data_IF_607755015787
#
_entry.id   IF_607755015787
#
_cell.length_a   1.000
_cell.length_b   1.000
_cell.length_c   1.000
_cell.angle_alpha   90.00
_cell.angle_beta   90.00
_cell.angle_gamma   90.00
#
_symmetry.space_group_name_H-M   'P 1'
#
loop_
_entity.id
_entity.type
_entity.pdbx_description
1 polymer ?
#
# COMPACT_ATOMS: atom_id res chain seq x y z
N UNK A 1 -11.13 16.56 25.60
CA UNK A 1 -11.29 15.67 24.30
C UNK A 1 -10.21 16.22 23.62
N UNK A 2 -9.18 15.36 23.25
CA UNK A 2 -8.52 15.65 22.83
C UNK A 2 -8.20 15.09 21.11
N UNK A 3 -8.19 15.65 19.95
CA UNK A 3 -7.99 14.83 18.90
C UNK A 3 -6.47 14.52 19.03
N UNK A 4 -6.62 13.26 18.88
CA UNK A 4 -5.38 12.35 18.42
C UNK A 4 -5.27 12.73 16.38
N UNK A 5 -4.66 13.69 16.10
CA UNK A 5 -3.82 13.74 15.31
C UNK A 5 -3.14 12.75 14.87
N UNK A 6 -3.14 11.51 13.87
CA UNK A 6 -1.95 10.40 13.57
C UNK A 6 -0.99 11.94 12.80
N UNK A 7 -0.46 12.20 12.76
CA UNK A 7 0.65 12.66 12.19
C UNK A 7 0.70 11.84 11.11
N UNK A 8 1.38 12.53 10.12
CA UNK A 8 2.17 12.03 8.59
C UNK A 8 3.52 11.34 8.92
N UNK A 9 3.71 11.03 9.96
CA UNK A 9 5.57 10.66 10.01
C UNK A 9 5.32 9.20 10.52
N UNK A 10 4.60 8.18 10.27
CA UNK A 10 4.20 7.19 10.58
C UNK A 10 4.26 6.12 9.71
N UNK A 11 3.53 7.12 8.33
CA UNK A 11 3.35 6.52 6.99
C UNK A 11 4.18 6.54 6.13
N UNK A 12 5.15 6.01 6.05
CA UNK A 12 6.39 5.85 5.26
C UNK A 12 6.25 4.97 3.92
N UNK A 13 5.64 5.73 3.05
CA UNK A 13 5.77 4.68 1.54
C UNK A 13 7.27 4.59 1.35
N UNK A 14 8.09 3.93 1.22
CA UNK A 14 9.63 3.64 0.32
C UNK A 14 9.82 3.10 -0.47
N UNK A 15 10.54 3.80 -1.47
CA UNK A 15 10.90 3.33 -2.81
C UNK A 15 11.31 1.53 -2.02
N UNK A 16 10.57 0.75 -3.08
CA UNK A 16 11.01 -0.93 -3.41
C UNK A 16 11.87 -0.92 -3.91
N UNK A 17 13.17 -0.82 -3.33
CA UNK A 17 14.25 -1.57 -3.71
C UNK A 17 14.82 -3.03 -3.95
N UNK A 18 14.72 -3.93 -4.63
CA UNK A 18 14.34 -5.46 -5.12
C UNK A 18 16.08 -5.53 -4.65
N UNK A 19 16.26 -6.28 -3.65
CA UNK A 19 17.88 -6.82 -3.93
C UNK A 19 17.37 -8.69 -3.58
N UNK A 20 17.57 -9.00 -4.60
CA UNK A 20 17.18 -10.58 -4.83
C UNK A 20 18.43 -11.38 -4.46
N UNK A 21 18.58 -11.25 -2.77
CA UNK A 21 19.88 -11.99 -1.97
C UNK A 21 19.15 -12.80 -1.09
N UNK A 22 18.78 -14.35 -1.54
CA UNK A 22 18.81 -15.50 -0.68
C UNK A 22 19.30 -16.02 0.24
N UNK A 23 18.90 -15.61 1.49
CA UNK A 23 19.36 -15.86 2.59
C UNK A 23 18.43 -16.18 4.08
N UNK A 24 17.73 -17.80 4.11
CA UNK A 24 17.28 -17.82 5.20
C UNK A 24 16.14 -17.00 5.81
N UNK A 25 14.94 -17.88 5.25
CA UNK A 25 13.86 -17.99 6.11
C UNK A 25 12.71 -16.54 5.37
N UNK A 26 12.81 -16.41 4.11
CA UNK A 26 11.54 -15.88 3.34
C UNK A 26 10.37 -16.73 3.50
N UNK A 27 9.28 -16.18 4.35
CA UNK A 27 7.82 -16.56 4.83
C UNK A 27 6.91 -15.61 3.48
N UNK A 28 6.50 -16.25 2.43
CA UNK A 28 5.67 -15.51 1.83
C UNK A 28 4.05 -16.74 1.47
N UNK A 29 3.51 -16.15 2.14
CA UNK A 29 2.45 -17.29 2.89
C UNK A 29 0.60 -16.36 1.96
N UNK A 30 -0.16 -17.03 1.25
CA UNK A 30 -1.04 -16.63 0.64
C UNK A 30 -1.90 -16.14 1.84
N UNK A 31 -2.72 -14.79 1.46
CA UNK A 31 -3.41 -14.18 3.33
C UNK A 31 -4.59 -15.02 3.80
N UNK A 32 -5.05 -15.71 2.67
CA UNK A 32 -5.89 -16.80 3.83
C UNK A 32 -5.21 -18.28 4.61
N UNK A 33 -3.91 -18.42 4.27
CA UNK A 33 -3.50 -19.44 5.05
C UNK A 33 -2.68 -18.84 5.94
N UNK A 34 -2.27 -17.52 5.81
CA UNK A 34 -1.66 -17.16 7.21
C UNK A 34 -1.78 -17.37 8.31
N UNK A 35 -1.05 -17.29 9.62
CA UNK A 35 -1.38 -17.86 10.66
C UNK A 35 -0.56 -17.18 11.91
N UNK A 36 -0.75 -17.19 12.94
CA UNK A 36 -0.39 -16.44 14.10
C UNK A 36 1.18 -17.30 14.30
N UNK A 37 1.42 -18.62 14.24
CA UNK A 37 2.58 -19.38 13.88
C UNK A 37 3.48 -18.81 12.60
N UNK A 38 2.98 -18.40 11.77
CA UNK A 38 4.36 -18.03 10.50
C UNK A 38 4.85 -16.63 10.91
N UNK A 39 4.09 -16.17 12.17
CA UNK A 39 4.89 -14.72 12.72
C UNK A 39 6.67 -15.45 13.53
N UNK A 40 7.25 -14.43 13.53
CA UNK A 40 8.88 -14.79 14.57
C UNK A 40 8.16 -14.52 15.74
N UNK A 41 8.50 -15.48 16.56
CA UNK A 41 8.11 -15.60 18.15
C UNK A 41 7.65 -15.00 18.76
N UNK A 42 8.64 -13.54 18.78
CA UNK A 42 8.21 -12.35 19.77
C UNK A 42 6.97 -11.72 19.06
N UNK A 43 6.89 -11.76 18.14
CA UNK A 43 6.12 -11.43 17.17
C UNK A 43 4.41 -12.01 17.05
N UNK A 44 3.94 -13.18 17.95
CA UNK A 44 3.50 -14.04 17.88
C UNK A 44 2.02 -13.64 18.71
N UNK A 45 1.47 -12.62 18.58
CA UNK A 45 0.40 -11.96 19.33
C UNK A 45 -0.52 -11.23 18.39
N UNK A 46 -1.95 -11.63 19.27
CA UNK A 46 -2.76 -11.03 18.81
C UNK A 46 -3.02 -10.02 17.41
N UNK A 47 -2.37 -9.16 18.53
CA UNK A 47 -2.08 -7.75 18.23
C UNK A 47 -1.87 -6.94 16.90
N UNK A 48 -0.42 -8.15 16.55
CA UNK A 48 0.39 -8.10 15.20
C UNK A 48 -0.57 -9.15 14.20
N UNK A 49 -1.01 -10.08 14.82
CA UNK A 49 -1.94 -10.52 13.54
C UNK A 49 -2.75 -9.63 13.03
N UNK A 50 -4.02 -9.70 13.87
CA UNK A 50 -4.76 -8.75 13.57
C UNK A 50 -4.17 -7.08 12.88
N UNK A 51 -3.33 -6.75 13.40
CA UNK A 51 -2.55 -5.60 12.37
C UNK A 51 -2.37 -6.32 10.52
N UNK A 52 -1.95 -7.15 10.79
CA UNK A 52 -1.29 -7.54 9.52
C UNK A 52 -2.46 -7.85 8.21
N UNK A 53 -3.79 -8.56 9.49
CA UNK A 53 -4.82 -8.78 8.77
C UNK A 53 -5.82 -7.82 8.43
N UNK A 54 -5.74 -6.59 8.86
CA UNK A 54 -6.69 -4.67 9.07
C UNK A 54 -5.61 -4.30 7.71
N UNK A 55 -4.35 -4.35 7.57
CA UNK A 55 -3.33 -4.22 6.52
C UNK A 55 -3.89 -5.06 5.33
N UNK A 56 -4.27 -5.89 5.36
CA UNK A 56 -4.76 -6.95 4.12
C UNK A 56 -5.78 -6.24 3.81
N UNK A 57 -6.93 -6.42 4.44
CA UNK A 57 -8.01 -5.67 4.15
C UNK A 57 -7.77 -4.24 3.64
N UNK A 58 -7.26 -3.51 3.52
CA UNK A 58 -7.20 -2.35 2.85
C UNK A 58 -5.71 -2.56 1.80
N UNK A 59 -5.28 -3.52 1.26
CA UNK A 59 -4.22 -3.60 -0.09
C UNK A 59 -5.23 -3.77 -1.16
N UNK A 60 -4.88 -3.29 -2.28
CA UNK A 60 -5.56 -3.57 -2.99
C UNK A 60 -4.44 -3.44 -4.36
N UNK A 61 -5.39 -4.68 -5.00
CA UNK A 61 -4.36 -4.71 -6.56
C UNK A 61 -4.91 -3.74 -7.82
N UNK A 62 -3.33 -3.40 -8.23
CA UNK A 62 -3.43 -2.51 -9.31
C UNK A 62 -3.14 -3.06 -10.51
N UNK A 63 -3.86 -2.81 -11.40
CA UNK A 63 -3.93 -3.30 -13.10
C UNK A 63 -3.68 -1.59 -13.56
N UNK A 64 -2.56 -1.79 -14.79
CA UNK A 64 -2.43 -0.72 -15.35
C UNK A 64 -2.33 -0.82 -17.11
N UNK A 65 -3.06 -0.65 -17.59
CA UNK A 65 -3.28 -1.18 -18.90
C UNK A 65 -2.56 -0.03 -20.32
N UNK A 66 -1.93 -0.16 -21.17
CA UNK A 66 -1.38 0.71 -22.35
C UNK A 66 0.00 0.91 -22.22
N UNK A 67 0.78 0.60 -21.00
CA UNK A 67 1.89 0.90 -21.08
C UNK A 67 2.85 0.88 -22.26
N UNK A 68 3.19 -0.11 -23.19
CA UNK A 68 3.82 -0.19 -23.96
C UNK A 68 3.94 0.66 -25.01
N UNK A 69 3.54 1.56 -25.72
CA UNK A 69 3.48 2.64 -26.72
C UNK A 69 3.77 4.13 -25.98
N UNK A 70 3.35 4.16 -24.49
CA UNK A 70 3.24 5.51 -24.00
C UNK A 70 5.10 5.23 -23.30
N UNK A 71 5.35 4.61 -22.49
CA UNK A 71 6.59 4.42 -21.87
C UNK A 71 7.72 5.00 -22.27
N UNK A 72 7.79 4.65 -23.48
CA UNK A 72 9.26 4.93 -24.31
C UNK A 72 9.28 6.44 -24.47
N UNK A 73 8.33 7.34 -24.14
CA UNK A 73 8.71 8.72 -24.31
C UNK A 73 8.77 9.38 -22.93
N UNK A 74 8.37 9.04 -21.81
CA UNK A 74 8.19 9.39 -20.65
C UNK A 74 9.31 9.19 -19.79
N UNK A 75 9.78 7.88 -19.85
CA UNK A 75 11.04 7.70 -18.95
C UNK A 75 12.63 7.96 -19.36
N UNK A 76 13.07 8.79 -18.42
CA UNK A 76 14.60 9.25 -18.87
C UNK A 76 15.19 7.53 -18.23
N UNK A 77 16.62 7.65 -18.95
CA UNK A 77 17.75 6.70 -18.81
C UNK A 77 17.57 5.92 -17.71
N UNK A 78 17.61 7.14 -16.56
CA UNK A 78 17.79 6.56 -15.00
C UNK A 78 16.45 6.57 -14.79
N UNK A 79 15.39 6.41 -15.19
CA UNK A 79 13.85 5.64 -14.85
C UNK A 79 13.78 4.68 -15.06
N UNK A 80 14.49 3.99 -16.98
CA UNK A 80 14.56 2.64 -17.01
C UNK A 80 15.15 1.59 -16.22
N UNK A 81 15.82 2.03 -15.24
CA UNK A 81 16.64 1.12 -14.15
C UNK A 81 15.81 0.14 -13.28
N UNK A 82 14.77 0.69 -12.92
CA UNK A 82 13.93 0.52 -11.93
C UNK A 82 12.81 -0.81 -12.83
N UNK A 83 13.22 -1.97 -11.85
CA UNK A 83 12.52 -3.38 -12.38
C UNK A 83 11.85 -3.66 -13.35
N UNK A 84 10.84 -2.72 -14.25
CA UNK A 84 10.14 -3.18 -14.92
C UNK A 84 10.50 -3.35 -16.11
N UNK A 85 10.13 -4.63 -17.11
CA UNK A 85 10.72 -4.99 -17.97
C UNK A 85 10.36 -4.09 -18.92
N UNK A 86 10.97 -3.98 -20.11
CA UNK A 86 10.57 -2.91 -21.60
C UNK A 86 8.92 -3.95 -21.69
N UNK A 87 7.95 -3.73 -21.25
CA UNK A 87 6.67 -4.37 -21.65
C UNK A 87 6.47 -3.83 -23.13
N UNK A 88 5.67 -5.28 -23.79
CA UNK A 88 5.36 -5.36 -25.23
C UNK A 88 3.92 -4.22 -25.59
N UNK A 89 4.12 -4.13 -26.53
CA UNK A 89 2.58 -3.48 -26.79
C UNK A 89 1.22 -4.31 -26.38
N UNK A 90 0.63 -3.89 -25.52
CA UNK A 90 -0.33 -4.42 -24.95
C UNK A 90 -0.45 -5.22 -24.00
N UNK A 91 0.47 -5.34 -23.57
CA UNK A 91 0.69 -5.91 -21.64
C UNK A 91 0.41 -4.97 -20.74
N UNK A 92 0.31 -6.25 -19.93
CA UNK A 92 -0.34 -4.83 -18.19
C UNK A 92 0.70 -5.24 -17.51
N UNK A 93 0.65 -3.89 -17.01
CA UNK A 93 1.08 -3.62 -15.36
C UNK A 93 0.65 -3.90 -14.43
N UNK A 94 1.28 -5.21 -13.65
CA UNK A 94 0.92 -5.46 -12.28
C UNK A 94 1.75 -4.28 -10.88
N UNK A 95 0.42 -4.38 -10.09
CA UNK A 95 1.10 -3.20 -9.15
C UNK A 95 0.01 -3.61 -7.72
N UNK A 96 0.38 -3.42 -6.54
CA UNK A 96 -0.27 -2.91 -5.29
C UNK A 96 -0.78 -1.75 -4.69
N UNK A 97 -1.82 -1.47 -3.72
CA UNK A 97 -2.01 -0.18 -3.24
C UNK A 97 -2.38 -0.54 -1.65
N UNK A 98 -2.77 0.73 -1.55
CA UNK A 98 -3.40 0.68 -0.04
C UNK A 98 -4.67 1.81 -0.03
N UNK A 99 -5.48 1.38 0.20
CA UNK A 99 -6.86 2.25 0.40
C UNK A 99 -6.18 2.92 1.84
N UNK A 100 -6.13 4.41 1.37
CA UNK A 100 -5.91 5.01 2.15
C UNK A 100 -6.90 6.20 2.93
N UNK A 101 -8.07 6.81 2.26
CA UNK A 101 -9.02 7.15 2.69
C UNK A 101 -10.19 6.98 1.95
N UNK A 102 -11.18 7.27 2.65
CA UNK A 102 -12.69 7.35 1.58
C UNK A 102 -13.11 8.70 2.07
N UNK A 103 -14.48 8.84 1.06
CA UNK A 103 -14.76 10.38 0.81
C UNK A 103 -16.25 10.23 0.52
N UNK A 104 -17.37 10.09 1.26
CA UNK A 104 -18.47 10.88 0.82
C UNK A 104 -19.09 11.77 -0.12
N UNK A 105 -19.28 11.99 -1.06
CA UNK A 105 -19.57 12.97 -2.07
C UNK A 105 -21.51 13.15 -2.29
N UNK A 106 -21.49 14.50 -3.19
CA UNK A 106 -22.52 14.88 -2.99
C UNK A 106 -22.91 15.76 -4.56
N UNK A 107 -23.96 15.78 -5.17
CA UNK A 107 -23.86 16.83 -6.35
C UNK A 107 -23.22 17.89 -5.84
N UNK A 108 -22.70 18.43 -4.86
CA UNK A 108 -22.22 19.74 -4.90
C UNK A 108 -20.76 19.68 -5.10
N UNK A 109 -20.51 18.36 -4.93
CA UNK A 109 -18.99 18.00 -5.75
C UNK A 109 -18.53 17.79 -6.93
N UNK A 110 -19.95 17.83 -7.55
CA UNK A 110 -19.92 17.34 -9.08
C UNK A 110 -20.74 16.26 -9.24
N UNK A 111 -20.88 15.51 -10.54
CA UNK A 111 -21.13 14.25 -10.73
C UNK A 111 -20.36 13.43 -10.40
N UNK A 112 -21.04 11.94 -9.93
CA UNK A 112 -20.07 10.46 -10.03
C UNK A 112 -19.37 10.31 -11.45
N UNK A 113 -17.99 10.57 -11.56
CA UNK A 113 -17.59 9.93 -12.41
C UNK A 113 -17.03 8.51 -13.01
N UNK A 114 -17.69 7.64 -12.38
CA UNK A 114 -17.98 6.10 -12.67
C UNK A 114 -18.79 5.61 -13.59
N UNK A 115 -18.52 4.86 -14.03
CA UNK A 115 -19.06 4.29 -15.23
C UNK A 115 -20.50 4.01 -15.31
N UNK A 116 -20.88 3.53 -14.35
CA UNK A 116 -22.33 3.27 -14.48
C UNK A 116 -23.25 4.76 -14.10
N UNK A 117 -22.57 6.12 -13.60
CA UNK A 117 -23.33 6.98 -13.27
C UNK A 117 -23.30 7.82 -14.74
N UNK A 118 -22.34 7.77 -15.78
CA UNK A 118 -22.25 8.41 -16.67
C UNK A 118 -23.75 8.13 -18.03
N UNK A 119 -24.18 7.02 -17.41
CA UNK A 119 -25.78 7.05 -17.84
C UNK A 119 -26.56 7.21 -17.04
N UNK A 120 -27.05 6.63 -15.43
CA UNK A 120 -27.72 7.56 -14.69
C UNK A 120 -27.47 7.88 -13.55
N UNK A 121 -26.92 9.71 -13.38
CA UNK A 121 -26.36 10.43 -12.30
C UNK A 121 -26.72 9.97 -11.19
N UNK A 122 -26.08 9.07 -10.19
CA UNK A 122 -26.61 9.13 -8.58
C UNK A 122 -25.74 10.50 -7.87
N UNK A 123 -26.56 11.09 -7.56
CA UNK A 123 -26.82 12.58 -6.16
C UNK A 123 -25.68 12.41 -5.40
N UNK A 124 -25.79 10.76 -4.68
CA UNK A 124 -24.45 10.51 -3.45
C UNK A 124 -23.71 9.77 -4.15
N UNK A 125 -22.31 9.61 -4.03
CA UNK A 125 -21.15 8.91 -4.46
C UNK A 125 -19.82 8.80 -3.66
N UNK A 126 -19.19 7.96 -3.74
CA UNK A 126 -17.89 7.72 -2.99
C UNK A 126 -16.86 8.01 -3.74
N UNK A 127 -15.24 8.78 -3.41
CA UNK A 127 -14.10 8.62 -3.78
C UNK A 127 -13.22 7.91 -2.87
N UNK A 128 -12.29 6.64 -3.26
CA UNK A 128 -11.22 6.22 -2.73
C UNK A 128 -10.55 6.91 -2.99
N UNK A 129 -8.97 7.25 -1.85
CA UNK A 129 -7.71 7.52 -2.29
C UNK A 129 -7.01 6.17 -1.84
N UNK A 130 -6.48 6.13 -3.07
CA UNK A 130 -5.18 4.66 -3.28
C UNK A 130 -4.00 5.41 -3.18
N UNK A 131 -3.36 4.52 -2.67
CA UNK A 131 -1.83 5.02 -1.90
C UNK A 131 -0.49 4.32 -2.53
N UNK A 132 -0.07 4.17 -3.67
CA UNK A 132 0.77 3.12 -4.59
C UNK A 132 2.60 4.09 -5.28
N UNK A 133 2.82 3.50 -5.70
CA UNK A 133 4.47 4.07 -6.37
C UNK A 133 4.33 4.30 -7.59
N UNK A 134 4.85 5.84 -7.43
CA UNK A 134 5.36 6.91 -8.75
C UNK A 134 5.25 5.98 -9.90
N UNK A 135 6.15 4.97 -9.56
CA UNK A 135 6.70 4.17 -10.85
C UNK A 135 5.64 3.37 -12.04
N UNK A 136 4.28 3.09 -10.82
CA UNK A 136 3.32 2.90 -11.97
C UNK A 136 2.88 3.34 -12.62
N UNK A 137 2.69 5.21 -12.52
CA UNK A 137 2.13 5.79 -13.88
C UNK A 137 3.26 6.59 -14.92
N UNK A 138 2.93 6.09 -16.07
CA UNK A 138 4.17 6.61 -16.70
C UNK A 138 3.70 7.49 -17.86
N UNK A 139 2.64 8.27 -17.95
CA UNK A 139 2.43 9.36 -18.27
C UNK A 139 1.98 10.16 -17.86
N UNK A 140 1.13 11.41 -18.65
CA UNK A 140 0.89 12.57 -17.48
C UNK A 140 -0.55 12.55 -17.73
N UNK A 141 -1.50 11.60 -18.30
CA UNK A 141 -2.44 11.32 -18.75
C UNK A 141 -3.17 11.19 -16.73
N UNK A 142 -4.14 11.29 -16.57
CA UNK A 142 -4.90 10.89 -15.51
C UNK A 142 -4.81 9.74 -15.03
N UNK A 143 -5.22 9.04 -13.88
CA UNK A 143 -4.88 7.50 -13.72
C UNK A 143 -6.53 6.96 -13.62
N UNK A 144 -6.77 7.31 -15.29
CA UNK A 144 -8.16 6.78 -16.21
C UNK A 144 -7.58 5.08 -16.54
N UNK A 145 -6.76 5.40 -16.74
CA UNK A 145 -5.63 3.77 -16.87
C UNK A 145 -5.14 2.59 -15.97
N UNK A 146 -5.42 3.25 -14.39
CA UNK A 146 -5.62 2.31 -13.68
C UNK A 146 -7.02 1.55 -13.09
N UNK A 147 -6.95 0.55 -13.25
CA UNK A 147 -7.85 -0.43 -12.53
C UNK A 147 -7.29 -1.13 -11.38
N UNK A 148 -8.60 -0.85 -10.42
CA UNK A 148 -7.99 -2.03 -9.06
C UNK A 148 -9.10 -2.78 -8.72
N UNK A 149 -8.42 -3.81 -8.30
CA UNK A 149 -9.34 -5.05 -7.66
C UNK A 149 -9.37 -5.28 -5.93
N UNK A 150 -9.97 -4.91 -5.38
CA UNK A 150 -10.57 -5.23 -4.21
C UNK A 150 -10.57 -6.36 -3.48
N UNK A 151 -10.35 -7.00 -2.33
CA UNK A 151 -10.42 -8.11 -1.63
C UNK A 151 -10.50 -9.43 -2.73
N UNK A 152 -9.53 -9.20 -3.30
CA UNK A 152 -8.38 -10.45 -4.41
C UNK A 152 -7.89 -11.17 -3.29
N UNK A 153 -8.61 -12.22 -2.41
CA UNK A 153 -7.73 -12.89 -1.37
C UNK A 153 -7.65 -14.50 -2.34
N UNK A 154 -8.44 -15.21 -2.66
CA UNK A 154 -8.69 -16.21 -3.22
C UNK A 154 -9.12 -15.91 -4.72
N UNK A 155 -9.20 -17.55 -5.69
CA UNK A 155 -9.40 -17.55 -7.03
C UNK A 155 -11.09 -17.77 -6.83
N UNK A 156 -11.78 -17.79 -5.89
CA UNK A 156 -13.43 -17.99 -5.93
C UNK A 156 -14.14 -16.79 -6.13
N UNK A 157 -13.65 -15.55 -5.91
CA UNK A 157 -13.97 -14.49 -6.24
C UNK A 157 -15.00 -13.73 -5.58
N UNK A 158 -15.66 -14.20 -4.56
CA UNK A 158 -17.18 -13.87 -3.86
C UNK A 158 -17.52 -12.41 -4.06
N UNK A 159 -16.67 -11.79 -2.89
CA UNK A 159 -16.58 -10.69 -2.70
C UNK A 159 -15.78 -9.87 -3.12
N UNK A 160 -15.40 -9.70 -4.38
CA UNK A 160 -14.03 -8.98 -5.15
C UNK A 160 -14.94 -7.64 -5.68
N UNK A 161 -14.63 -6.29 -5.40
CA UNK A 161 -14.96 -5.07 -6.28
C UNK A 161 -13.88 -4.51 -6.88
N UNK A 162 -14.36 -4.23 -8.14
CA UNK A 162 -13.53 -3.20 -9.16
C UNK A 162 -13.64 -1.91 -8.99
N UNK A 163 -13.05 -1.35 -9.02
CA UNK A 163 -13.27 0.56 -9.35
C UNK A 163 -11.68 0.86 -10.06
N UNK A 164 -12.14 2.15 -10.78
CA UNK A 164 -11.54 2.61 -11.67
C UNK A 164 -11.19 3.80 -11.53
N UNK A 165 -9.36 4.32 -11.36
CA UNK A 165 -8.93 5.56 -11.02
C UNK A 165 -9.16 6.68 -11.92
N UNK A 166 -9.36 8.21 -11.64
CA UNK A 166 -10.72 8.99 -12.28
C UNK A 166 -9.59 10.27 -12.24
N UNK A 167 -8.30 10.61 -11.13
CA UNK A 167 -7.84 11.18 -11.07
C UNK A 167 -6.44 11.32 -10.08
N UNK A 168 -5.64 11.95 -10.54
CA UNK A 168 -4.11 11.90 -9.49
C UNK A 168 -4.30 13.18 -8.70
N UNK A 169 -4.25 12.98 -7.12
CA UNK A 169 -4.06 13.92 -6.06
C UNK A 169 -2.69 14.14 -5.71
N UNK A 170 -1.65 13.55 -5.82
CA UNK A 170 -0.43 13.40 -5.40
C UNK A 170 0.64 12.58 -6.06
N UNK A 171 1.95 13.26 -6.64
CA UNK A 171 2.59 12.04 -7.42
C UNK A 171 4.17 12.65 -6.95
N UNK A 172 5.08 12.22 -6.28
CA UNK A 172 5.93 12.54 -5.90
C UNK A 172 7.42 11.32 -6.49
N UNK A 173 7.80 11.64 -7.44
CA UNK A 173 8.70 10.86 -8.23
C UNK A 173 9.80 10.24 -7.28
N UNK A 174 10.65 11.53 -6.42
CA UNK A 174 12.17 10.98 -5.71
C UNK A 174 11.29 10.51 -4.49
N UNK A 175 10.02 10.65 -4.12
CA UNK A 175 9.59 9.71 -2.95
C UNK A 175 9.26 8.49 -3.69
N UNK A 176 8.95 8.18 -4.18
CA UNK A 176 8.10 6.84 -5.22
C UNK A 176 6.83 6.46 -4.45
N UNK A 177 6.04 8.06 -4.68
CA UNK A 177 4.80 7.97 -3.69
C UNK A 177 3.86 8.37 -5.02
N UNK A 178 2.64 8.06 -5.35
CA UNK A 178 1.78 7.87 -5.83
C UNK A 178 0.38 8.13 -5.23
N UNK A 179 -0.57 9.17 -5.28
CA UNK A 179 -1.85 9.18 -4.45
C UNK A 179 -2.98 9.32 -5.61
N UNK A 180 -3.77 8.25 -5.31
CA UNK A 180 -4.86 8.59 -7.23
C UNK A 180 -6.12 8.19 -6.48
N UNK A 181 -7.20 9.28 -7.16
CA UNK A 181 -8.86 8.96 -6.19
C UNK A 181 -9.33 7.81 -7.64
N UNK A 182 -10.25 6.93 -6.67
CA UNK A 182 -11.01 5.97 -7.50
C UNK A 182 -12.20 6.39 -7.26
N UNK A 183 -13.38 6.16 -7.86
CA UNK A 183 -14.97 6.64 -7.95
C UNK A 183 -15.68 5.26 -7.88
N UNK A 184 -16.86 5.75 -7.06
CA UNK A 184 -17.87 4.45 -7.32
C UNK A 184 -19.51 5.05 -6.51
N UNK A 185 -20.12 4.90 -7.16
CA UNK A 185 -21.82 5.07 -6.60
C UNK A 185 -22.03 3.81 -5.47
N UNK A 186 -21.29 3.11 -5.66
CA UNK A 186 -21.78 1.51 -4.04
C UNK A 186 -21.36 2.63 -2.46
N UNK A 187 -22.29 3.56 -2.30
CA UNK A 187 -21.65 3.97 -0.81
C UNK A 187 -21.87 2.44 0.34
N UNK A 188 -22.01 1.40 -0.19
CA UNK A 188 -21.89 0.77 1.27
C UNK A 188 -20.39 -0.32 0.60
N UNK A 189 -19.64 -0.22 -0.50
CA UNK A 189 -18.47 -0.25 -0.29
C UNK A 189 -17.60 0.80 0.32
N UNK A 190 -18.39 2.10 0.01
CA UNK A 190 -17.48 3.19 0.77
C UNK A 190 -17.51 3.33 2.32
N UNK A 191 -18.19 3.06 2.79
CA UNK A 191 -18.83 2.51 4.57
C UNK A 191 -18.39 1.27 4.87
N UNK A 192 -17.99 0.19 4.31
CA UNK A 192 -17.39 -1.01 4.43
C UNK A 192 -15.70 -0.83 4.39
N UNK A 193 -14.98 0.14 3.50
CA UNK A 193 -13.67 0.53 3.36
C UNK A 193 -13.11 1.54 5.02
N UNK A 194 -14.41 2.68 5.14
CA UNK A 194 -14.43 3.09 6.31
C UNK A 194 -13.82 2.48 7.45
N UNK A 195 -15.10 2.09 7.90
CA UNK A 195 -14.48 0.72 8.54
C UNK A 195 -13.40 0.08 9.11
N UNK A 196 -12.85 -0.38 7.87
CA UNK A 196 -11.87 -1.28 7.43
C UNK A 196 -10.39 -0.25 7.94
N UNK A 197 -10.52 0.90 7.91
CA UNK A 197 -10.01 2.15 7.86
C UNK A 197 -9.91 1.93 9.55
N UNK A 198 -10.60 2.65 10.14
CA UNK A 198 -11.13 2.63 11.65
C UNK A 198 -10.48 1.43 12.07
N UNK A 199 -10.79 -0.44 11.82
CA UNK A 199 -10.13 -1.43 12.25
C UNK A 199 -8.32 -1.20 11.97
N UNK A 200 -7.92 -0.52 11.05
CA UNK A 200 -6.48 -0.95 10.94
C UNK A 200 -5.91 0.30 11.95
N UNK A 201 -6.31 1.31 12.12
CA UNK A 201 -6.28 2.27 13.33
C UNK A 201 -6.38 1.73 14.75
N UNK A 202 -7.29 1.26 15.07
CA UNK A 202 -7.05 0.62 16.49
C UNK A 202 -6.41 -0.48 16.51
N UNK A 203 -6.20 -1.44 15.51
CA UNK A 203 -5.20 -2.44 15.30
C UNK A 203 -3.50 -2.08 15.07
N UNK A 204 -3.68 -1.09 15.01
CA UNK A 204 -2.06 -0.18 14.88
C UNK A 204 -1.48 0.24 16.49
N UNK A 205 -3.15 1.16 16.91
CA UNK A 205 -2.94 1.26 18.59
C UNK A 205 -2.49 0.34 19.36
N UNK A 206 -2.94 -1.31 19.59
CA UNK A 206 -3.34 -2.00 20.42
C UNK A 206 -1.70 -2.74 19.71
N UNK A 207 -1.48 -2.57 18.88
CA UNK A 207 0.28 -3.37 18.46
C UNK A 207 1.22 -2.38 19.00
N UNK A 208 0.94 -0.99 18.87
CA UNK A 208 1.71 -0.03 19.33
C UNK A 208 2.04 -0.33 20.88
N UNK A 209 1.08 0.09 21.66
CA UNK A 209 0.62 -0.17 23.15
C UNK A 209 1.26 -1.59 23.76
N UNK A 210 1.17 -2.77 22.65
CA UNK A 210 1.66 -4.14 23.35
C UNK A 210 3.17 -3.72 23.09
N UNK A 211 4.12 -3.63 22.00
CA UNK A 211 5.44 -3.53 21.79
C UNK A 211 6.28 -2.40 22.11
N UNK A 212 5.90 -1.03 22.24
CA UNK A 212 6.41 -0.27 22.66
C UNK A 212 7.65 -0.22 23.43
N UNK A 213 7.44 -1.23 24.50
CA UNK A 213 7.89 -1.50 25.71
C UNK A 213 8.62 -2.48 25.89
N UNK A 214 8.35 -3.91 25.09
CA UNK A 214 8.82 -5.60 25.13
C UNK A 214 9.92 -5.44 23.93
N UNK A 215 9.93 -4.66 22.87
CA UNK A 215 10.33 -4.84 21.34
C UNK A 215 11.94 -3.60 21.30
N UNK A 216 13.01 -3.86 21.43
CA UNK A 216 13.83 -3.39 21.02
C UNK A 216 14.14 -3.63 19.98
N UNK A 217 14.25 -2.16 18.96
CA UNK A 217 14.39 -2.00 17.83
C UNK A 217 15.42 -2.25 16.96
N UNK A 218 16.57 -2.34 17.88
CA UNK A 218 18.18 -2.72 17.42
C UNK A 218 18.46 -4.20 17.15
N UNK A 219 17.54 -5.12 17.50
CA UNK A 219 17.74 -6.88 17.24
C UNK A 219 16.69 -7.28 16.38
N UNK A 220 15.29 -7.03 16.15
CA UNK A 220 14.14 -7.83 15.54
C UNK A 220 13.70 -6.57 14.65
N UNK A 221 14.20 -6.29 13.93
CA UNK A 221 13.06 -4.98 12.63
C UNK A 221 12.35 -6.13 12.20
N UNK A 222 11.69 -6.68 12.26
CA UNK A 222 10.17 -7.62 11.09
C UNK A 222 9.73 -6.15 10.33
N UNK A 223 9.43 -6.66 9.09
CA UNK A 223 8.94 -6.10 7.75
C UNK A 223 8.13 -7.02 7.62
N UNK A 224 6.61 -6.11 7.36
CA UNK A 224 5.56 -7.15 6.18
C UNK A 224 5.26 -6.16 5.45
N UNK A 225 4.74 -7.49 4.40
CA UNK A 225 4.45 -6.58 2.83
C UNK A 225 3.08 -7.73 2.77
N UNK A 226 2.07 -7.09 2.28
CA UNK A 226 1.08 -7.51 1.91
C UNK A 226 0.90 -7.03 0.06
N UNK A 227 1.11 -7.87 -0.33
CA UNK A 227 0.60 -7.65 -2.22
C UNK A 227 -0.03 -8.68 -2.90
N UNK A 228 -0.11 -8.15 -3.80
CA UNK A 228 -0.66 -8.78 -4.96
C UNK A 228 0.78 -9.23 -6.53
N UNK A 229 1.09 -10.86 -5.42
CA UNK A 229 3.01 -10.79 -6.45
C UNK A 229 1.89 -11.94 -7.91
N UNK A 230 2.64 -11.26 -8.88
CA UNK A 230 2.18 -11.25 -10.37
C UNK A 230 0.59 -10.67 -10.41
N UNK A 231 -0.15 -9.90 -9.65
CA UNK A 231 -0.99 -9.91 -9.74
C UNK A 231 -2.37 -10.92 -9.39
N UNK A 232 -1.51 -11.82 -9.07
CA UNK A 232 -2.24 -12.85 -7.96
C UNK A 232 -3.18 -12.41 -7.37
N UNK A 233 -3.66 -13.50 -6.26
CA UNK A 233 -4.20 -13.50 -4.84
C UNK A 233 -3.13 -12.97 -3.95
N UNK A 234 -3.73 -11.98 -2.83
CA UNK A 234 -2.83 -11.56 -1.94
C UNK A 234 -2.01 -12.66 -1.30
N UNK A 235 -1.13 -12.03 -1.12
CA UNK A 235 0.05 -13.13 0.04
C UNK A 235 1.04 -11.95 1.07
N UNK A 236 1.08 -12.24 2.26
CA UNK A 236 1.84 -12.00 2.99
C UNK A 236 3.32 -12.09 3.08
N UNK A 237 4.16 -10.74 2.96
CA UNK A 237 5.67 -11.73 3.30
C UNK A 237 6.27 -10.91 4.34
N UNK A 238 6.93 -11.57 4.84
CA UNK A 238 7.82 -11.29 6.57
C UNK A 238 9.23 -11.29 6.04
N UNK A 239 9.94 -10.63 6.50
CA UNK A 239 11.15 -9.98 6.54
C UNK A 239 11.35 -9.69 7.54
N UNK A 240 13.07 -8.84 7.14
CA UNK A 240 14.08 -7.93 8.23
C UNK A 240 14.61 -6.90 7.63
N UNK A 241 14.47 -5.56 8.59
CA UNK A 241 15.49 -4.62 7.89
C UNK A 241 17.05 -4.69 7.55
N UNK A 242 17.15 -4.77 6.23
CA UNK A 242 18.55 -5.04 6.51
C UNK A 242 20.04 -3.36 7.00
N UNK A 243 20.59 -3.49 7.13
CA UNK A 243 21.70 -2.32 7.48
C UNK A 243 22.62 -2.56 6.14
N UNK A 244 22.82 -1.56 5.76
CA UNK A 244 23.47 -1.41 4.19
C UNK A 244 23.62 0.04 4.17
N UNK A 245 25.12 0.18 3.27
CA UNK A 245 25.41 1.55 3.27
C UNK A 245 24.17 2.73 3.05
N UNK A 246 24.23 3.14 3.93
CA UNK A 246 23.36 5.28 3.78
C UNK A 246 23.72 5.65 2.51
N UNK A 247 23.18 5.15 1.35
CA UNK A 247 23.11 6.20 0.32
C UNK A 247 22.18 7.25 0.55
N UNK A 248 23.16 8.19 1.25
CA UNK A 248 22.39 9.83 0.85
C UNK A 248 22.29 10.64 -0.23
N UNK A 249 21.14 11.19 -0.36
CA UNK A 249 20.40 11.45 0.59
C UNK A 249 18.47 11.06 -0.10
N UNK A 250 18.39 9.93 -0.02
CA UNK A 250 17.06 9.99 -0.19
C UNK A 250 16.66 8.72 1.01
N UNK A 251 15.87 8.50 1.78
CA UNK A 251 14.94 8.09 3.08
C UNK A 251 14.19 6.24 2.65
N UNK A 252 15.51 5.71 1.67
CA UNK A 252 15.36 4.72 1.60
C UNK A 252 15.15 3.40 3.00
N UNK A 253 14.24 2.30 2.59
CA UNK A 253 14.52 1.16 3.68
C UNK A 253 15.14 -0.27 2.79
N UNK A 254 16.06 -0.36 3.17
CA UNK A 254 16.82 -2.20 2.69
C UNK A 254 15.82 -3.22 3.66
N UNK A 255 15.60 -4.13 2.91
CA UNK A 255 14.86 -5.40 3.72
C UNK A 255 15.20 -6.59 2.97
N UNK A 256 15.29 -7.43 3.59
CA UNK A 256 15.30 -8.34 3.05
C UNK A 256 13.79 -9.60 2.60
N UNK A 257 12.89 -9.04 2.89
CA UNK A 257 11.87 -9.47 2.25
C UNK A 257 11.19 -9.96 1.05
N UNK A 258 10.70 -11.05 0.66
CA UNK A 258 10.60 -11.28 -0.68
C UNK A 258 9.49 -10.29 -1.59
N UNK A 259 10.22 -9.71 -2.75
CA UNK A 259 9.11 -8.74 -3.52
C UNK A 259 8.81 -9.67 -4.68
N UNK A 260 7.90 -9.38 -5.47
CA UNK A 260 7.80 -9.95 -6.75
C UNK A 260 7.28 -8.76 -7.96
N UNK A 261 7.08 -8.85 -9.09
CA UNK A 261 6.38 -8.27 -9.93
C UNK A 261 5.06 -8.12 -9.50
N UNK A 262 4.43 -7.31 -9.71
CA UNK A 262 2.99 -6.43 -9.05
C UNK A 262 3.34 -6.25 -7.18
N UNK A 263 4.15 -6.51 -6.98
CA UNK A 263 4.32 -5.80 -5.59
C UNK A 263 5.12 -4.32 -5.40
N UNK A 264 5.21 -3.79 -6.14
CA UNK A 264 5.50 -2.13 -6.31
C UNK A 264 4.24 -1.78 -6.39
N UNK A 265 4.33 -0.71 -5.24
CA UNK A 265 3.63 0.26 -4.62
C UNK A 265 2.93 -0.44 -3.23
N UNK A 266 3.27 -1.78 -2.83
CA UNK A 266 2.79 -2.02 -1.33
C UNK A 266 2.93 -1.50 -0.61
N UNK A 267 2.08 -0.86 0.65
CA UNK A 267 2.40 -0.62 1.55
C UNK A 267 3.37 -1.39 2.48
N UNK A 268 4.39 -0.77 2.84
CA UNK A 268 6.12 -1.93 4.02
C UNK A 268 5.50 -1.27 5.03
N UNK A 269 5.05 -2.11 6.28
CA UNK A 269 4.52 -2.20 7.52
C UNK A 269 6.20 -2.41 8.22
N UNK A 270 6.16 -1.24 8.89
CA UNK A 270 7.58 -1.12 9.89
C UNK A 270 6.88 -1.00 10.76
N UNK A 271 6.56 -1.97 12.41
CA UNK A 271 5.94 -1.64 13.05
C UNK A 271 7.37 -0.97 13.97
N UNK A 272 7.42 0.25 13.62
CA UNK A 272 8.29 1.11 14.74
C UNK A 272 7.78 1.74 15.83
N UNK A 273 7.97 0.95 16.99
CA UNK A 273 7.49 1.21 17.81
C UNK A 273 8.92 1.98 18.88
N UNK A 274 9.34 1.95 18.67
CA UNK A 274 10.69 3.06 18.91
C UNK A 274 10.24 4.63 19.15
N UNK A 275 9.61 5.16 20.81
CA UNK A 275 9.59 6.14 20.65
C UNK A 275 11.08 6.37 21.62
N UNK A 276 11.71 6.71 20.85
CA UNK A 276 13.33 8.06 21.40
C UNK A 276 12.82 8.81 22.15
N UNK A 277 12.58 9.23 23.03
CA UNK A 277 12.30 11.11 23.67
C UNK A 277 13.77 11.46 23.31
N UNK A 278 13.40 12.12 22.63
CA UNK A 278 14.44 13.23 22.27
C UNK A 278 13.15 14.28 22.24
N UNK A 279 12.26 14.43 23.52
CA UNK A 279 11.96 15.56 24.28
C UNK A 279 13.19 15.99 25.00
N UNK A 280 14.83 16.49 24.43
CA UNK A 280 15.19 17.26 25.12
C UNK A 280 14.02 18.27 26.38
N UNK A 281 14.13 18.06 27.31
CA UNK A 281 13.45 19.23 28.10
C UNK A 281 13.98 20.65 28.02
N UNK A 282 13.54 21.44 27.40
CA UNK A 282 13.69 23.10 27.47
C UNK A 282 14.23 22.95 28.55
N UNK A 283 15.13 23.10 29.47
CA UNK A 283 15.35 24.03 30.93
C UNK A 283 14.80 25.55 30.13
N UNK A 284 14.32 25.59 31.19
CA UNK A 284 14.03 26.69 31.68
C UNK A 284 15.14 28.05 32.11
#
# INVERSE_FOLDING_TARGET
MSDVYITDEHTKIIPNIDYSATYGHQKHVPVNDFSLEDLPVCYQHAEMFDLIRSLADLTVKIEVKGVGKRRKHYWSAAQRTCVVKDLGEGEVMFGSGKVDDVFFRTEKDGQCPCDECLICPKKEWGEIRILTSAQLLYDEEDAKHFSCTLFYDDDQQIDVRYIRGHRVAVRNVERDLLMFMCSTCDLDLIRKLEGMLDRFEACWENAFDKYVHTVQWDSERLVVIVSHPYGGKKHVSLGKKSYGFEVKPSKGINYDTPTYQGSAGTFVLIPDFDVKDDIVPKTC
#
